data_IF_894943513095
#
_entry.id   IF_894943513095
#
_cell.length_a   1.000
_cell.length_b   1.000
_cell.length_c   1.000
_cell.angle_alpha   90.00
_cell.angle_beta   90.00
_cell.angle_gamma   90.00
#
_symmetry.space_group_name_H-M   'P 1'
#
loop_
_entity.id
_entity.type
_entity.pdbx_description
1 polymer ?
#
# COMPACT_ATOMS: atom_id res chain seq x y z
N UNK A 1 11.49 -9.34 54.94
CA UNK A 1 11.20 -10.39 54.04
C UNK A 1 11.17 -10.02 52.86
N UNK A 2 12.38 -10.56 51.77
CA UNK A 2 12.27 -10.76 50.07
C UNK A 2 11.43 -9.58 49.65
N UNK A 3 12.14 -9.16 48.76
CA UNK A 3 12.64 -9.55 47.36
C UNK A 3 11.69 -9.25 46.14
N UNK A 4 11.88 -8.72 45.29
CA UNK A 4 11.54 -8.96 43.44
C UNK A 4 11.15 -7.82 42.79
N UNK A 5 11.26 -6.52 42.29
CA UNK A 5 12.28 -6.61 41.41
C UNK A 5 11.09 -6.93 39.81
N UNK A 6 11.06 -5.69 39.12
CA UNK A 6 10.58 -5.53 37.34
C UNK A 6 11.02 -4.60 37.08
N UNK A 7 12.36 -4.32 36.39
CA UNK A 7 12.73 -3.02 35.71
C UNK A 7 12.46 -3.76 34.39
N UNK A 8 12.02 -2.94 33.44
CA UNK A 8 12.15 -2.89 32.03
C UNK A 8 11.86 -1.66 31.49
N UNK A 9 12.56 -0.77 30.53
CA UNK A 9 12.51 0.09 29.79
C UNK A 9 11.83 0.61 29.42
N UNK A 10 11.06 2.18 30.09
CA UNK A 10 10.66 3.14 28.86
C UNK A 10 11.75 3.46 28.19
N UNK A 11 11.79 3.01 26.93
CA UNK A 11 12.51 3.59 25.82
C UNK A 11 12.38 4.42 24.84
N UNK A 12 13.33 5.96 25.06
CA UNK A 12 13.13 6.65 23.72
C UNK A 12 11.98 7.78 23.32
N UNK A 13 11.48 8.79 23.87
CA UNK A 13 11.03 9.58 23.64
C UNK A 13 12.31 11.45 23.75
N UNK A 14 13.46 11.14 23.88
CA UNK A 14 14.39 12.68 24.27
C UNK A 14 14.88 12.85 22.50
N UNK A 15 13.62 14.12 22.55
CA UNK A 15 13.70 14.72 21.19
C UNK A 15 15.16 16.06 21.41
N UNK A 16 16.52 15.31 21.13
CA UNK A 16 17.31 16.23 20.61
C UNK A 16 17.06 16.80 19.70
N UNK A 17 16.48 17.79 19.26
CA UNK A 17 16.60 19.13 18.83
C UNK A 17 17.84 20.29 18.42
N UNK A 18 18.84 19.31 17.70
CA UNK A 18 20.11 20.12 17.39
C UNK A 18 19.35 21.08 16.21
N UNK A 19 19.27 22.26 16.30
CA UNK A 19 19.30 23.79 15.12
C UNK A 19 20.34 23.40 14.48
N UNK A 20 20.05 23.03 13.64
CA UNK A 20 20.81 22.93 11.92
C UNK A 20 21.30 23.94 11.83
N UNK A 21 22.73 24.32 11.53
CA UNK A 21 23.20 25.49 11.08
C UNK A 21 22.97 25.70 9.64
N UNK A 22 22.41 26.82 8.82
CA UNK A 22 22.07 26.47 7.36
C UNK A 22 23.22 26.64 6.64
N UNK A 23 23.51 26.04 5.89
CA UNK A 23 25.06 25.45 4.99
C UNK A 23 24.10 25.83 4.11
N UNK A 24 24.42 27.06 2.99
CA UNK A 24 24.13 27.65 2.20
C UNK A 24 24.70 26.59 0.97
N UNK A 25 23.72 25.42 0.76
CA UNK A 25 24.34 24.41 -0.49
C UNK A 25 24.39 25.71 -1.72
N UNK A 26 25.14 25.65 -2.56
CA UNK A 26 24.83 25.95 -3.86
C UNK A 26 23.99 25.62 -5.20
N UNK A 27 23.62 26.32 -5.62
CA UNK A 27 22.12 25.57 -6.93
C UNK A 27 22.91 24.70 -7.38
N UNK A 28 23.07 23.19 -7.38
CA UNK A 28 24.19 22.58 -8.55
C UNK A 28 22.41 21.75 -8.61
N UNK A 29 21.76 22.20 -9.55
CA UNK A 29 20.18 21.31 -9.83
C UNK A 29 20.09 21.16 -11.16
N UNK A 30 21.26 20.53 -11.75
CA UNK A 30 20.57 20.06 -13.41
C UNK A 30 19.85 18.93 -13.36
N UNK A 31 19.10 18.41 -13.26
CA UNK A 31 18.11 17.09 -13.56
C UNK A 31 17.54 16.01 -12.71
N UNK A 32 17.68 16.56 -11.14
CA UNK A 32 17.35 15.78 -10.39
C UNK A 32 15.92 15.06 -10.41
N UNK A 33 15.01 14.28 -11.11
CA UNK A 33 13.80 13.97 -10.82
C UNK A 33 13.72 13.64 -9.30
N UNK A 34 12.69 14.10 -8.99
CA UNK A 34 11.80 13.79 -7.73
C UNK A 34 11.83 12.33 -7.57
N UNK A 35 12.65 11.18 -7.15
CA UNK A 35 12.53 9.85 -6.82
C UNK A 35 11.26 9.99 -5.83
N UNK A 36 9.93 9.16 -6.69
CA UNK A 36 8.87 8.96 -6.13
C UNK A 36 9.09 7.30 -5.32
N UNK A 37 9.07 7.41 -3.69
CA UNK A 37 9.08 5.93 -3.46
C UNK A 37 8.61 5.11 -3.81
N UNK A 38 7.11 5.37 -3.42
CA UNK A 38 5.87 4.31 -4.05
C UNK A 38 4.99 5.40 -5.07
N UNK A 39 5.25 4.74 -6.35
CA UNK A 39 4.34 5.58 -7.31
C UNK A 39 3.06 4.96 -7.42
N UNK A 40 2.67 4.01 -6.62
CA UNK A 40 1.03 3.65 -6.82
C UNK A 40 0.68 3.25 -5.16
N UNK A 41 -0.91 3.52 -5.13
CA UNK A 41 -1.13 3.29 -4.37
C UNK A 41 -2.46 2.04 -4.06
N UNK A 42 -2.13 1.30 -4.39
CA UNK A 42 -3.02 -0.16 -4.47
C UNK A 42 -1.20 -1.40 -4.69
N UNK A 43 -0.86 -0.67 -5.09
CA UNK A 43 0.96 -1.79 -4.90
C UNK A 43 2.13 -1.49 -4.15
N UNK A 44 3.07 -2.34 -3.41
CA UNK A 44 3.64 -2.14 -2.60
C UNK A 44 5.27 -2.25 -3.86
N UNK A 45 5.85 -1.52 -3.72
CA UNK A 45 7.20 -2.01 -4.03
C UNK A 45 8.14 -1.89 -3.03
N UNK A 46 9.53 -2.97 -3.69
CA UNK A 46 10.75 -2.39 -2.82
C UNK A 46 11.77 -1.38 -3.09
N UNK A 47 12.02 -0.87 -2.18
CA UNK A 47 13.29 0.34 -1.56
C UNK A 47 14.63 0.45 -2.54
N UNK A 48 15.69 1.24 -2.94
CA UNK A 48 16.82 0.88 -3.42
C UNK A 48 17.21 1.65 -2.56
N UNK A 49 19.24 1.34 -2.42
CA UNK A 49 20.30 1.41 -1.48
C UNK A 49 20.38 3.17 -1.90
N UNK A 50 19.72 3.55 -3.05
CA UNK A 50 20.29 4.82 -3.31
C UNK A 50 18.52 5.79 -3.36
N UNK A 51 17.71 5.13 -2.48
CA UNK A 51 16.97 5.83 -2.27
C UNK A 51 16.46 4.92 -0.56
N UNK A 52 17.13 4.96 0.24
CA UNK A 52 17.15 4.84 1.38
C UNK A 52 16.68 5.19 2.64
N UNK A 53 15.37 6.26 2.21
CA UNK A 53 14.94 7.14 2.98
C UNK A 53 14.07 7.13 3.30
N UNK A 54 13.41 6.90 4.73
CA UNK A 54 12.09 6.83 5.60
C UNK A 54 11.43 7.96 5.00
N UNK A 55 9.98 7.46 4.40
CA UNK A 55 9.02 7.80 3.97
C UNK A 55 8.15 7.54 4.62
N UNK A 56 7.15 9.09 5.03
CA UNK A 56 5.92 8.77 5.33
C UNK A 56 4.60 9.53 4.55
N UNK A 57 3.38 8.15 4.50
CA UNK A 57 2.33 8.58 4.05
C UNK A 57 1.13 8.90 4.19
N UNK A 58 0.21 9.81 3.99
CA UNK A 58 -0.69 10.21 4.55
C UNK A 58 -1.67 9.94 3.03
N UNK A 59 -3.03 9.11 3.08
CA UNK A 59 -3.53 8.83 2.44
C UNK A 59 -4.94 9.02 3.14
N UNK A 60 -6.06 9.64 2.18
CA UNK A 60 -7.41 9.25 2.37
C UNK A 60 -8.02 8.51 0.68
N UNK A 61 -8.52 7.65 1.42
CA UNK A 61 -10.08 7.38 0.49
C UNK A 61 -11.56 7.55 0.74
N UNK A 62 -12.24 7.85 -0.35
CA UNK A 62 -13.46 7.30 -0.30
C UNK A 62 -13.99 5.84 -1.08
N UNK A 63 -14.92 5.50 -0.07
CA UNK A 63 -15.34 4.28 -0.97
C UNK A 63 -17.06 4.36 -1.28
N UNK A 64 -17.40 3.69 -1.97
CA UNK A 64 -19.30 3.22 -2.26
C UNK A 64 -19.14 1.75 -2.50
N UNK A 65 -19.97 1.27 -1.78
CA UNK A 65 -19.76 -0.10 -1.92
C UNK A 65 -18.23 -0.71 -2.33
N UNK A 66 -17.40 -1.09 -1.28
CA UNK A 66 -16.19 -1.83 -1.27
C UNK A 66 -15.54 -1.71 -0.05
N UNK A 67 -15.02 -2.66 -0.19
CA UNK A 67 -13.89 -3.67 0.79
C UNK A 67 -12.95 -3.82 0.61
N UNK A 68 -12.04 -4.04 1.86
CA UNK A 68 -10.45 -4.42 1.69
C UNK A 68 -10.66 -5.29 0.56
N UNK A 69 -9.54 -5.51 -0.20
CA UNK A 69 -8.25 -4.29 -0.20
C UNK A 69 -8.63 -2.86 -1.11
N UNK A 70 -9.81 -2.58 -1.99
CA UNK A 70 -9.97 -1.95 -2.60
C UNK A 70 -10.08 -0.56 -1.74
N UNK A 71 -10.90 -0.05 -0.75
CA UNK A 71 -10.99 0.77 0.49
C UNK A 71 -11.80 0.19 1.31
N UNK A 72 -12.71 1.49 1.90
CA UNK A 72 -13.48 1.41 2.81
C UNK A 72 -15.26 1.81 2.13
N UNK A 73 -16.04 1.01 2.92
CA UNK A 73 -17.18 1.79 2.45
C UNK A 73 -17.56 3.12 3.00
N UNK A 74 -17.22 3.87 2.53
CA UNK A 74 -17.57 5.84 3.75
C UNK A 74 -16.29 6.56 2.82
N UNK A 75 -16.00 6.83 3.87
CA UNK A 75 -14.02 8.13 3.75
C UNK A 75 -13.35 6.97 4.92
N UNK A 76 -12.19 6.65 4.31
CA UNK A 76 -10.77 6.56 5.42
C UNK A 76 -9.94 7.42 5.28
N UNK A 77 -9.09 7.48 6.30
CA UNK A 77 -8.09 8.21 6.19
C UNK A 77 -6.57 6.96 6.93
N UNK A 78 -5.36 7.07 6.35
CA UNK A 78 -4.20 6.31 6.25
C UNK A 78 -2.95 6.70 6.70
N UNK A 79 -2.40 6.66 7.88
CA UNK A 79 -1.29 7.02 7.61
C UNK A 79 -0.03 5.77 7.38
N UNK A 80 1.05 5.69 7.13
CA UNK A 80 2.43 4.58 6.48
C UNK A 80 3.55 5.08 6.50
N UNK A 81 4.02 4.02 6.91
CA UNK A 81 5.36 4.29 7.24
C UNK A 81 6.50 3.72 6.24
N UNK A 82 7.08 4.07 5.59
CA UNK A 82 7.71 3.03 4.38
C UNK A 82 9.44 2.95 4.86
N UNK A 83 10.30 2.47 5.20
CA UNK A 83 11.73 2.77 5.12
C UNK A 83 12.51 1.56 5.03
N UNK A 84 13.76 1.46 4.62
CA UNK A 84 15.22 0.48 4.29
C UNK A 84 15.78 0.24 5.35
N UNK A 85 15.87 -0.84 5.80
CA UNK A 85 17.12 -1.44 7.06
C UNK A 85 17.78 -1.61 6.12
N UNK A 86 19.21 -1.25 6.07
CA UNK A 86 20.07 -2.15 5.65
C UNK A 86 20.38 -1.53 4.46
N UNK A 87 20.39 -2.97 3.64
CA UNK A 87 20.49 -2.90 2.00
C UNK A 87 19.72 -3.93 1.27
N UNK A 88 18.89 -4.25 1.59
CA UNK A 88 17.66 -5.50 1.13
C UNK A 88 16.50 -5.54 2.01
N UNK A 89 16.14 -4.69 2.85
CA UNK A 89 15.26 -4.93 3.37
C UNK A 89 14.15 -4.11 3.42
N UNK A 90 12.95 -3.72 2.78
CA UNK A 90 11.87 -2.36 2.93
C UNK A 90 11.02 -2.99 4.09
N UNK A 91 10.72 -2.08 4.97
CA UNK A 91 9.75 -1.98 5.96
C UNK A 91 8.41 -1.43 5.66
N UNK A 92 7.46 -1.97 5.75
CA UNK A 92 6.25 -1.23 5.88
C UNK A 92 5.41 -1.57 7.10
N UNK A 93 4.45 -0.35 7.03
CA UNK A 93 3.86 -0.41 8.23
C UNK A 93 2.42 0.97 7.89
N UNK A 94 1.40 0.67 7.97
CA UNK A 94 0.13 1.49 7.84
C UNK A 94 -0.80 1.21 9.02
N UNK A 95 -1.63 2.37 9.42
CA UNK A 95 -2.84 2.43 9.91
C UNK A 95 -3.69 3.23 9.57
N UNK A 96 -4.76 2.77 9.34
CA UNK A 96 -6.20 3.43 8.75
C UNK A 96 -7.37 3.57 9.85
N UNK A 97 -8.20 4.43 9.62
CA UNK A 97 -9.45 4.75 10.35
C UNK A 97 -10.73 4.62 9.14
N UNK A 98 -11.62 4.36 9.05
CA UNK A 98 -12.40 4.02 8.43
C UNK A 98 -14.50 4.70 9.19
N UNK A 99 -14.74 5.55 8.26
CA UNK A 99 -16.20 6.26 8.76
C UNK A 99 -17.08 5.82 7.78
N UNK A 100 -18.24 5.07 8.00
CA UNK A 100 -19.13 4.63 7.62
C UNK A 100 -20.48 5.36 6.93
N UNK A 101 -20.96 5.28 6.73
CA UNK A 101 -22.36 5.88 6.26
C UNK A 101 -23.88 6.29 7.40
N UNK A 102 -23.45 5.18 8.15
CA UNK A 102 -23.99 5.08 9.72
C UNK A 102 -23.22 5.80 10.70
N UNK A 103 -22.29 6.05 10.50
CA UNK A 103 -21.25 7.19 11.83
C UNK A 103 -20.68 5.76 12.44
N UNK A 104 -20.59 4.56 11.90
CA UNK A 104 -19.61 3.52 12.47
C UNK A 104 -18.33 3.65 12.39
N UNK A 105 -17.26 3.55 13.04
CA UNK A 105 -15.89 3.80 12.95
C UNK A 105 -15.12 2.57 12.96
N UNK A 106 -14.22 1.81 11.90
CA UNK A 106 -13.52 1.24 11.99
C UNK A 106 -12.01 1.27 11.51
N UNK A 107 -11.16 -0.08 11.96
CA UNK A 107 -10.10 0.49 11.45
C UNK A 107 -8.97 -0.95 11.38
N UNK A 108 -8.37 -0.32 10.42
CA UNK A 108 -7.27 -1.64 9.96
C UNK A 108 -5.86 -1.43 10.25
N UNK A 109 -4.79 -2.23 10.41
CA UNK A 109 -3.28 -2.01 10.04
C UNK A 109 -2.82 -3.07 9.42
N UNK A 110 -1.38 -2.92 8.72
CA UNK A 110 -0.66 -3.60 8.54
C UNK A 110 0.56 -3.29 8.64
N UNK A 111 1.78 -4.53 9.09
CA UNK A 111 3.01 -4.20 9.05
C UNK A 111 3.84 -5.64 8.28
N UNK A 112 4.40 -5.45 7.22
CA UNK A 112 5.16 -6.37 6.59
C UNK A 112 6.90 -5.80 6.12
N UNK A 113 7.89 -7.00 6.10
CA UNK A 113 9.09 -6.88 5.99
C UNK A 113 9.04 -7.28 4.49
N UNK A 114 9.72 -6.75 3.59
CA UNK A 114 10.24 -7.33 2.34
C UNK A 114 11.40 -6.87 2.32
N UNK A 115 12.18 -8.44 1.32
CA UNK A 115 13.21 -8.93 1.14
C UNK A 115 13.67 -8.78 -0.50
N UNK A 116 14.66 -7.78 -0.82
CA UNK A 116 14.86 -8.31 -2.15
C UNK A 116 15.68 -9.12 -2.81
N UNK A 117 15.14 -9.88 -3.38
CA UNK A 117 16.19 -10.29 -4.68
C UNK A 117 17.07 -10.21 -5.67
N UNK A 118 16.32 -9.65 -6.49
CA UNK A 118 16.58 -8.60 -7.64
C UNK A 118 16.46 -7.07 -7.70
N UNK A 119 17.40 -6.53 -8.27
CA UNK A 119 17.71 -4.84 -8.17
C UNK A 119 17.94 -4.69 -6.82
N UNK A 120 17.30 -2.69 -6.32
CA UNK A 120 17.44 -2.68 -5.07
C UNK A 120 18.82 -1.68 -4.77
N UNK A 121 19.81 -1.71 -6.19
CA UNK A 121 21.27 -1.13 -5.53
C UNK A 121 20.59 0.28 -6.59
N UNK A 122 19.89 0.34 -8.17
CA UNK A 122 19.74 1.97 -8.67
C UNK A 122 18.67 2.10 -8.54
N UNK A 123 18.62 3.49 -8.69
CA UNK A 123 17.25 4.36 -9.01
C UNK A 123 16.06 3.74 -10.42
N UNK A 124 16.91 3.06 -11.15
CA UNK A 124 16.29 2.05 -12.15
C UNK A 124 16.39 0.74 -11.96
N UNK A 125 15.81 0.16 -13.30
CA UNK A 125 15.59 -1.40 -13.59
C UNK A 125 15.06 -2.50 -12.91
N UNK A 126 15.17 -3.29 -12.95
CA UNK A 126 14.41 -4.57 -12.33
C UNK A 126 14.23 -4.84 -11.01
N UNK A 127 12.94 -4.76 -10.48
CA UNK A 127 12.97 -5.08 -9.21
C UNK A 127 12.37 -6.45 -8.58
N UNK A 128 12.68 -7.06 -7.48
CA UNK A 128 11.71 -8.01 -7.03
C UNK A 128 11.95 -8.68 -5.92
N UNK A 129 10.84 -8.90 -4.98
CA UNK A 129 10.93 -8.79 -3.10
C UNK A 129 10.36 -9.85 -3.00
N UNK A 130 10.04 -10.78 -2.16
CA UNK A 130 9.33 -11.68 -1.37
C UNK A 130 8.81 -11.01 0.01
N UNK A 131 8.24 -10.73 0.95
CA UNK A 131 7.71 -10.23 1.90
C UNK A 131 6.58 -11.49 2.89
N UNK A 132 6.80 -11.35 4.39
CA UNK A 132 5.90 -11.64 4.67
C UNK A 132 4.97 -10.19 5.85
N UNK A 133 4.16 -10.53 5.98
CA UNK A 133 3.49 -9.66 7.29
C UNK A 133 2.30 -9.66 8.05
N UNK A 134 1.55 -8.92 8.94
CA UNK A 134 0.28 -9.17 9.45
C UNK A 134 -0.40 -8.06 9.29
N UNK A 135 -1.79 -8.42 8.89
CA UNK A 135 -2.91 -7.61 9.06
C UNK A 135 -4.15 -7.77 10.10
N UNK A 136 -4.74 -6.48 10.00
CA UNK A 136 -5.93 -6.47 10.49
C UNK A 136 -6.60 -5.42 10.30
N UNK A 137 -7.65 -5.96 9.37
CA UNK A 137 -8.95 -5.20 8.47
C UNK A 137 -9.93 -4.15 8.84
N UNK A 138 -10.71 -3.58 8.32
CA UNK A 138 -11.72 -2.72 8.90
C UNK A 138 -13.05 -3.84 9.47
N UNK A 139 -13.28 -5.66 8.75
CA UNK A 139 -14.24 -6.37 9.11
C UNK A 139 -13.83 -7.11 10.91
N UNK A 140 -12.50 -6.44 11.56
CA UNK A 140 -11.95 -6.92 12.93
C UNK A 140 -11.38 -8.23 12.30
N UNK A 141 -10.65 -8.66 11.30
CA UNK A 141 -10.56 -9.78 11.09
C UNK A 141 -8.86 -9.53 11.23
N UNK A 142 -8.10 -10.27 11.79
CA UNK A 142 -6.52 -10.65 11.29
C UNK A 142 -6.34 -12.07 10.60
N UNK A 143 -4.69 -11.38 9.69
CA UNK A 143 -4.25 -12.24 9.41
C UNK A 143 -3.10 -12.07 9.02
N UNK A 144 -2.35 -13.20 8.70
CA UNK A 144 -0.67 -13.32 8.09
C UNK A 144 -0.72 -13.45 6.70
N UNK A 145 0.26 -12.96 6.26
CA UNK A 145 -0.04 -12.72 4.12
C UNK A 145 1.45 -12.53 3.87
N UNK A 146 1.63 -13.68 2.83
CA UNK A 146 3.15 -13.14 1.98
C UNK A 146 3.13 -12.67 0.72
N UNK A 147 3.75 -12.05 -0.10
CA UNK A 147 3.89 -10.97 -0.90
C UNK A 147 4.58 -10.98 -1.47
N UNK A 148 4.55 -11.59 -3.39
CA UNK A 148 5.66 -11.07 -4.11
C UNK A 148 5.39 -9.98 -4.64
N UNK A 149 6.78 -8.89 -4.90
CA UNK A 149 6.85 -7.84 -4.88
C UNK A 149 7.34 -7.77 -6.82
N UNK A 150 6.64 -7.07 -7.89
CA UNK A 150 7.73 -6.70 -8.72
C UNK A 150 7.79 -5.18 -9.43
N UNK A 151 8.56 -4.68 -9.65
CA UNK A 151 8.96 -3.16 -10.57
C UNK A 151 9.83 -2.76 -11.09
N UNK A 152 9.08 -2.46 -12.53
CA UNK A 152 10.22 -1.88 -13.41
C UNK A 152 10.71 -0.69 -13.88
N UNK A 153 11.15 0.12 -13.15
CA UNK A 153 11.52 1.80 -13.30
C UNK A 153 12.64 2.42 -14.20
N UNK A 154 12.16 3.17 -15.27
CA UNK A 154 13.31 3.64 -16.14
C UNK A 154 12.76 5.39 -16.37
N UNK A 155 13.48 5.73 -17.04
CA UNK A 155 12.98 7.49 -16.67
C UNK A 155 11.97 8.10 -17.61
N UNK A 156 10.85 7.16 -18.43
CA UNK A 156 9.62 7.28 -18.86
C UNK A 156 8.28 6.48 -18.49
N UNK A 157 8.61 5.36 -18.15
CA UNK A 157 7.90 4.68 -17.37
C UNK A 157 8.38 3.45 -16.51
N UNK A 158 6.84 3.63 -15.16
CA UNK A 158 7.24 2.74 -14.23
C UNK A 158 6.50 2.00 -14.23
N UNK A 159 6.43 0.59 -13.92
CA UNK A 159 5.45 -0.90 -13.80
C UNK A 159 5.78 -1.20 -12.77
N UNK A 160 4.64 -1.37 -11.77
CA UNK A 160 4.94 -2.56 -10.68
C UNK A 160 3.94 -3.39 -10.52
N UNK A 161 3.68 -4.15 -9.63
CA UNK A 161 2.38 -5.25 -8.98
C UNK A 161 3.13 -6.01 -7.56
N UNK A 162 1.98 -6.65 -7.18
CA UNK A 162 1.77 -7.23 -6.01
C UNK A 162 0.89 -8.59 -6.15
N UNK A 163 1.77 -9.73 -5.73
CA UNK A 163 0.61 -10.85 -5.60
C UNK A 163 0.20 -10.99 -4.51
N UNK A 164 -0.27 -10.99 -3.52
CA UNK A 164 -0.30 -11.10 -1.80
C UNK A 164 -1.23 -12.35 -1.65
N UNK A 165 -1.00 -13.65 -0.78
CA UNK A 165 -1.30 -14.77 -0.16
C UNK A 165 -1.78 -14.71 1.47
N UNK A 166 -3.38 -14.48 1.68
CA UNK A 166 -3.64 -13.82 2.80
C UNK A 166 -4.46 -14.86 3.40
N UNK A 167 -3.49 -15.54 4.67
CA UNK A 167 -4.65 -16.44 5.79
C UNK A 167 -5.66 -15.89 6.54
N UNK A 168 -6.74 -15.64 6.41
CA UNK A 168 -7.57 -14.87 8.02
C UNK A 168 -7.75 -16.00 8.68
N UNK A 169 -7.61 -15.18 9.95
CA UNK A 169 -8.02 -15.88 11.38
C UNK A 169 -9.30 -15.48 11.79
N UNK A 170 -10.48 -16.60 10.65
CA UNK A 170 -11.72 -16.20 10.35
C UNK A 170 -11.82 -17.91 10.35
N UNK A 171 -12.94 -18.23 11.19
CA UNK A 171 -13.95 -19.69 10.75
C UNK A 171 -14.86 -19.41 9.38
N UNK A 172 -14.80 -17.99 9.15
CA UNK A 172 -15.96 -17.68 8.64
C UNK A 172 -15.37 -17.43 6.82
N UNK A 173 -14.01 -17.45 6.67
CA UNK A 173 -13.40 -16.83 5.33
C UNK A 173 -12.94 -18.19 5.07
N UNK A 174 -11.89 -18.23 3.61
CA UNK A 174 -12.38 -19.20 2.68
C UNK A 174 -10.17 -19.55 3.40
N UNK A 175 -9.70 -20.75 2.47
CA UNK A 175 -8.42 -20.82 3.33
C UNK A 175 -7.21 -20.51 3.33
N UNK A 176 -7.34 -19.23 1.94
CA UNK A 176 -6.17 -18.79 1.51
C UNK A 176 -7.06 -17.50 0.25
N UNK A 177 -6.75 -15.92 0.29
CA UNK A 177 -7.50 -15.58 -0.47
C UNK A 177 -5.94 -14.48 -1.29
N UNK A 178 -6.53 -14.84 -2.65
CA UNK A 178 -5.46 -14.05 -3.64
C UNK A 178 -5.79 -12.33 -4.14
N UNK A 179 -4.73 -11.78 -3.61
CA UNK A 179 -4.91 -10.26 -3.97
C UNK A 179 -3.91 -9.96 -4.64
N UNK A 180 -4.26 -9.66 -6.26
CA UNK A 180 -2.93 -8.83 -7.11
C UNK A 180 -3.70 -7.58 -7.38
N UNK A 181 -1.75 -6.64 -7.76
CA UNK A 181 -2.05 -5.33 -7.79
C UNK A 181 -0.97 -4.99 -9.20
N UNK A 182 -1.38 -3.71 -10.13
CA UNK A 182 -0.40 -3.62 -11.22
C UNK A 182 -0.85 -2.11 -11.22
N UNK A 183 0.61 -1.56 -11.72
CA UNK A 183 0.28 -0.13 -11.72
C UNK A 183 0.92 -0.02 -13.34
N UNK A 184 0.77 1.14 -14.17
CA UNK A 184 1.74 1.39 -15.07
C UNK A 184 1.29 2.67 -15.15
N UNK A 185 2.53 3.50 -14.92
CA UNK A 185 2.49 4.79 -15.60
C UNK A 185 3.40 5.32 -16.23
N UNK A 186 2.96 6.50 -17.27
CA UNK A 186 3.85 7.20 -18.17
C UNK A 186 4.22 8.45 -17.82
N UNK A 187 5.38 9.05 -18.08
CA UNK A 187 6.07 9.99 -17.86
C UNK A 187 5.30 11.22 -19.20
N UNK A 188 4.25 12.15 -18.47
CA UNK A 188 3.65 13.14 -19.52
C UNK A 188 4.92 13.71 -19.42
N UNK A 189 5.31 15.20 -18.26
CA UNK A 189 5.93 16.19 -18.47
C UNK A 189 6.62 16.24 -17.27
N UNK A 190 7.85 16.79 -17.13
CA UNK A 190 8.61 17.29 -15.76
C UNK A 190 8.68 16.40 -14.93
N UNK A 191 7.91 16.04 -13.96
CA UNK A 191 7.76 15.36 -12.88
C UNK A 191 6.12 14.31 -12.70
N UNK A 192 5.45 14.56 -13.70
CA UNK A 192 3.81 14.48 -13.32
C UNK A 192 4.16 13.19 -14.48
N UNK A 193 3.25 11.93 -13.78
CA UNK A 193 3.29 10.70 -14.53
C UNK A 193 1.34 10.46 -14.64
N UNK A 194 1.09 10.39 -15.42
CA UNK A 194 -0.30 9.32 -15.09
C UNK A 194 0.08 7.93 -16.62
N UNK A 195 -1.29 7.51 -15.84
CA UNK A 195 -1.43 6.10 -16.39
C UNK A 195 -2.32 4.91 -15.95
N UNK A 196 -2.83 3.91 -15.10
CA UNK A 196 -3.56 2.92 -14.64
C UNK A 196 -2.70 2.29 -13.59
N UNK A 197 -3.76 2.12 -12.49
CA UNK A 197 -3.66 0.96 -11.79
C UNK A 197 -4.81 0.13 -11.39
N UNK A 198 -4.68 -0.97 -11.42
CA UNK A 198 -5.63 -2.68 -11.10
C UNK A 198 -5.41 -3.12 -10.38
N UNK A 199 -6.28 -3.54 -9.81
CA UNK A 199 -6.08 -4.28 -7.72
C UNK A 199 -7.26 -5.33 -8.32
N UNK A 200 -7.10 -6.66 -8.14
CA UNK A 200 -7.73 -7.47 -7.98
C UNK A 200 -8.02 -8.43 -6.84
N UNK A 201 -9.04 -8.90 -6.06
CA UNK A 201 -9.19 -9.61 -4.94
C UNK A 201 -10.19 -11.06 -5.16
N UNK A 202 -9.72 -12.15 -4.72
CA UNK A 202 -10.90 -13.38 -4.41
C UNK A 202 -10.50 -13.79 -6.25
N UNK A 203 -9.39 -14.11 -6.47
CA UNK A 203 -8.71 -14.55 -7.88
C UNK A 203 -9.20 -16.31 -8.29
N UNK A 204 -8.51 -16.51 -7.22
CA UNK A 204 -9.20 -17.88 -7.20
C UNK A 204 -10.67 -18.36 -7.60
N UNK A 205 -11.82 -17.48 -7.03
CA UNK A 205 -13.13 -16.89 -7.84
C UNK A 205 -13.12 -17.53 -9.95
N UNK A 206 -11.87 -17.16 -10.09
CA UNK A 206 -11.67 -17.70 -11.54
C UNK A 206 -11.81 -19.14 -12.09
N UNK A 207 -11.27 -19.83 -10.92
CA UNK A 207 -11.42 -21.58 -11.31
C UNK A 207 -11.87 -22.30 -10.12
N UNK A 208 -12.41 -21.43 -8.56
CA UNK A 208 -13.53 -22.85 -7.80
C UNK A 208 -14.40 -21.31 -8.01
N UNK A 209 -15.71 -22.63 -8.20
CA UNK A 209 -16.91 -22.40 -8.70
C UNK A 209 -17.46 -22.34 -7.20
N UNK A 210 -17.15 -22.93 -6.23
CA UNK A 210 -17.51 -22.74 -5.04
C UNK A 210 -17.20 -21.46 -4.10
N UNK A 211 -16.84 -20.61 -4.51
CA UNK A 211 -15.90 -19.69 -3.45
C UNK A 211 -16.71 -18.88 -2.77
N UNK A 212 -16.71 -18.46 -1.76
CA UNK A 212 -17.17 -18.32 -0.78
C UNK A 212 -17.43 -16.62 -0.20
N UNK A 213 -16.90 -16.08 -1.23
CA UNK A 213 -17.12 -14.73 -0.79
C UNK A 213 -17.81 -13.59 -1.63
N UNK A 214 -18.10 -14.55 -2.92
CA UNK A 214 -19.11 -13.76 -4.21
C UNK A 214 -18.27 -13.94 -5.38
N UNK A 215 -16.77 -14.09 -5.48
CA UNK A 215 -16.22 -14.09 -6.83
C UNK A 215 -15.06 -13.02 -6.87
N UNK A 216 -14.90 -13.29 -8.18
CA UNK A 216 -13.29 -12.47 -8.18
C UNK A 216 -13.75 -10.94 -8.44
N UNK A 217 -13.15 -9.73 -7.93
CA UNK A 217 -13.47 -8.78 -7.43
C UNK A 217 -12.44 -8.05 -8.75
N UNK A 218 -12.46 -6.59 -9.22
CA UNK A 218 -11.47 -5.61 -9.69
C UNK A 218 -11.86 -4.59 -9.73
N UNK A 219 -11.35 -3.46 -9.18
CA UNK A 219 -10.77 -1.85 -9.87
C UNK A 219 -9.72 -2.14 -11.06
N UNK A 220 -10.33 -1.24 -11.54
CA UNK A 220 -8.61 -0.64 -12.53
C UNK A 220 -9.25 1.03 -12.57
N UNK A 221 -8.63 2.23 -13.01
CA UNK A 221 -8.57 3.21 -12.82
C UNK A 221 -7.31 3.68 -12.95
N UNK A 222 -7.64 5.19 -13.64
CA UNK A 222 -6.86 6.24 -14.26
C UNK A 222 -5.78 6.58 -12.12
N UNK A 223 -5.08 6.60 -13.18
CA UNK A 223 -3.67 7.09 -11.60
C UNK A 223 -3.01 8.18 -12.06
N UNK A 224 -2.15 8.81 -11.05
CA UNK A 224 -1.88 10.03 -11.55
C UNK A 224 -1.11 10.35 -10.34
N UNK A 225 0.45 10.44 -10.70
CA UNK A 225 1.39 11.06 -9.76
C UNK A 225 2.52 12.32 -9.83
N UNK A 226 2.56 12.92 -8.98
CA UNK A 226 3.79 14.06 -9.28
C UNK A 226 4.73 14.22 -8.41
N UNK A 227 5.57 14.54 -8.62
CA UNK A 227 7.07 14.60 -7.63
C UNK A 227 8.04 16.01 -7.46
N UNK A 228 7.39 17.02 -7.47
CA UNK A 228 7.94 18.18 -7.66
C UNK A 228 9.29 18.52 -7.60
N UNK A 229 10.20 19.03 -8.15
CA UNK A 229 11.83 19.05 -8.51
C UNK A 229 11.55 20.00 -6.72
N UNK A 230 12.84 19.42 -6.25
CA UNK A 230 13.39 20.04 -4.84
C UNK A 230 12.87 19.73 -3.88
N UNK A 231 11.22 19.09 -4.05
CA UNK A 231 10.66 19.06 -3.14
C UNK A 231 11.10 17.58 -2.17
N UNK A 232 10.34 17.72 -0.70
CA UNK A 232 10.40 16.30 -0.04
C UNK A 232 9.09 15.67 -0.22
N UNK A 233 8.01 16.34 -0.86
CA UNK A 233 6.81 15.96 -0.64
C UNK A 233 6.70 15.19 -2.41
N UNK A 234 5.09 14.68 -2.47
CA UNK A 234 5.04 13.67 -3.50
C UNK A 234 3.62 13.28 -3.51
N UNK A 235 3.07 13.20 -4.40
CA UNK A 235 1.22 13.76 -4.52
C UNK A 235 0.78 12.42 -5.52
N UNK A 236 0.11 11.72 -5.37
CA UNK A 236 -0.69 10.13 -5.81
C UNK A 236 -2.13 10.47 -5.87
N UNK A 237 -2.98 10.22 -6.98
CA UNK A 237 -4.41 10.24 -7.05
C UNK A 237 -4.48 8.53 -7.78
N UNK A 238 -5.68 7.61 -7.34
CA UNK A 238 -6.51 6.88 -8.23
C UNK A 238 -7.52 6.76 -8.02
N UNK A 239 -8.43 6.26 -9.04
CA UNK A 239 -9.42 5.72 -8.35
C UNK A 239 -10.18 5.15 -9.48
N UNK A 240 -11.33 4.16 -9.64
CA UNK A 240 -12.10 3.68 -10.26
C UNK A 240 -13.37 2.90 -10.16
N UNK A 241 -13.94 2.30 -10.50
CA UNK A 241 -15.21 1.36 -10.38
C UNK A 241 -14.55 -0.12 -9.74
N UNK A 242 -15.25 -0.39 -9.00
CA UNK A 242 -15.02 -1.82 -8.18
C UNK A 242 -16.34 -2.73 -9.17
N UNK A 243 -15.74 -3.59 -9.59
CA UNK A 243 -16.67 -4.45 -10.29
C UNK A 243 -16.25 -6.08 -9.72
N UNK A 244 -17.51 -6.96 -10.13
CA UNK A 244 -17.17 -8.50 -9.89
C UNK A 244 -16.90 -8.55 -11.40
N UNK A 245 -15.62 -9.87 -11.64
CA UNK A 245 -15.36 -10.05 -12.77
C UNK A 245 -15.69 -11.67 -12.78
N UNK A 246 -16.13 -12.69 -11.33
CA UNK A 246 -16.77 -13.51 -11.86
C UNK A 246 -18.17 -13.85 -10.21
N UNK A 247 -18.92 -14.60 -10.31
CA UNK A 247 -19.86 -14.71 -9.70
C UNK A 247 -20.06 -15.96 -9.07
N UNK A 248 -20.27 -16.75 -8.08
CA UNK A 248 -19.99 -17.78 -7.18
C UNK A 248 -21.68 -18.54 -7.16
N UNK A 249 -21.54 -19.59 -7.34
CA UNK A 249 -23.46 -20.17 -7.46
C UNK A 249 -24.04 -20.55 -6.07
N UNK A 250 -23.14 -20.36 -5.37
CA UNK A 250 -23.56 -21.16 -3.91
C UNK A 250 -24.18 -20.02 -3.22
N UNK A 251 -24.81 -20.16 -2.17
CA UNK A 251 -25.99 -19.39 -1.54
C UNK A 251 -24.38 -18.55 -0.53
N UNK A 252 -25.07 -17.39 -0.51
CA UNK A 252 -24.16 -16.42 -0.04
C UNK A 252 -24.37 -16.50 1.40
N UNK A 253 -22.94 -17.16 1.78
CA UNK A 253 -22.97 -17.23 3.38
C UNK A 253 -22.69 -16.24 4.17
N UNK A 254 -22.44 -16.03 5.42
CA UNK A 254 -22.33 -14.36 6.37
C UNK A 254 -20.91 -14.14 6.16
N UNK A 255 -20.15 -14.72 5.32
CA UNK A 255 -18.47 -14.15 5.77
C UNK A 255 -18.77 -12.68 4.38
N UNK A 256 -19.89 -12.70 3.69
CA UNK A 256 -19.55 -11.68 2.02
C UNK A 256 -18.95 -10.18 2.80
N UNK A 257 -18.43 -9.87 2.07
CA UNK A 257 -17.81 -8.76 1.45
C UNK A 257 -18.71 -7.97 0.58
N UNK A 258 -19.51 -8.07 0.36
CA UNK A 258 -20.42 -8.20 -0.73
C UNK A 258 -20.42 -6.33 -0.86
N UNK A 259 -20.18 -6.11 -1.88
CA UNK A 259 -20.06 -4.74 -2.79
C UNK A 259 -21.87 -5.35 -3.32
N UNK A 260 -23.10 -4.72 -3.03
CA UNK A 260 -24.52 -5.29 -3.56
C UNK A 260 -24.20 -5.25 -4.98
N UNK A 261 -25.43 -6.20 -5.44
CA UNK A 261 -25.29 -6.47 -6.92
C UNK A 261 -25.38 -5.27 -7.95
N UNK A 262 -24.78 -4.24 -7.42
CA UNK A 262 -24.33 -2.98 -8.22
C UNK A 262 -22.91 -2.53 -8.32
N UNK A 263 -21.81 -2.86 -9.09
CA UNK A 263 -20.73 -1.91 -8.59
C UNK A 263 -20.45 -0.85 -8.28
N UNK A 264 -19.32 -0.96 -7.21
CA UNK A 264 -19.25 0.35 -6.20
C UNK A 264 -17.72 1.29 -7.09
N UNK A 265 -17.48 1.46 -6.30
CA UNK A 265 -16.04 2.69 -6.38
C UNK A 265 -15.35 3.47 -5.68
N UNK A 266 -14.07 3.25 -6.08
CA UNK A 266 -13.10 3.91 -4.59
C UNK A 266 -12.34 5.70 -5.64
N UNK A 267 -11.86 6.53 -4.83
CA UNK A 267 -10.97 7.40 -4.93
C UNK A 267 -10.16 7.36 -3.56
N UNK A 268 -8.64 7.46 -3.83
CA UNK A 268 -7.64 7.50 -3.14
C UNK A 268 -6.67 8.59 -3.42
N UNK A 269 -6.64 9.40 -2.40
CA UNK A 269 -5.07 10.13 -2.60
C UNK A 269 -4.10 10.47 -1.80
N UNK A 270 -3.20 10.26 -2.16
CA UNK A 270 -1.72 10.19 -1.34
C UNK A 270 -1.17 11.53 -1.27
N UNK A 271 -0.31 11.87 -0.30
CA UNK A 271 0.67 12.67 0.12
C UNK A 271 1.45 12.18 0.95
N UNK A 272 3.03 11.65 0.31
CA UNK A 272 4.23 11.26 0.53
C UNK A 272 5.08 12.53 0.80
N UNK A 273 6.05 12.01 1.88
CA UNK A 273 7.05 13.05 2.36
C UNK A 273 8.24 12.02 2.79
N UNK A 274 9.05 12.63 2.44
CA UNK A 274 10.65 12.06 2.30
C UNK A 274 11.00 12.74 3.64
N UNK A 275 11.78 11.90 4.92
CA UNK A 275 12.21 12.28 5.96
C UNK A 275 13.81 12.48 5.62
N UNK A 276 14.55 12.56 4.82
CA UNK A 276 15.78 12.84 4.30
C UNK A 276 15.73 13.14 2.79
N UNK A 277 16.12 14.40 2.59
CA UNK A 277 16.43 14.68 1.06
C UNK A 277 17.78 15.36 1.05
#
# INVERSE_FOLDING_TARGET
>A
MKKLLITLTLATVAIWAKAQVPVIQKPGLTGTTGTMVQPFLFSVNTLTAETPFWNLQYSGSYGERTAYPFGYDGVDQQLSVKGYLGNRFTLFSSAALGFDHAGHVASAQQAEVIRDFIGGKKAFGARFGLGMGVSHDFSNTTAIFSRVTGSFEVAKWRVGGNLRFEKAFSTRRDDIDLITSFGFHHRIAGSFFAGVEAIGQDLEGFWEQDEAEGGAKLLVGPSINMAPANSRFAFSICGGPVFYATHSTVMPSQAIRDIPLQNGFTLRGMVSFNLHQ
#
